data_IF_952803997176
#
_entry.id   IF_952803997176
#
_cell.length_a   1.000
_cell.length_b   1.000
_cell.length_c   1.000
_cell.angle_alpha   90.00
_cell.angle_beta   90.00
_cell.angle_gamma   90.00
#
_symmetry.space_group_name_H-M   'P 1'
#
loop_
_entity.id
_entity.type
_entity.pdbx_description
1 polymer ?
#
# COMPACT_ATOMS: atom_id res chain seq x y z
N UNK A 1 -1.86 -22.30 -28.90
CA UNK A 1 -2.81 -21.88 -27.59
C UNK A 1 -1.63 -21.74 -25.98
N UNK A 2 -0.72 -22.76 -25.97
CA UNK A 2 -0.09 -22.83 -24.41
C UNK A 2 0.71 -22.25 -24.56
N UNK A 3 1.76 -22.16 -26.41
CA UNK A 3 2.51 -21.66 -26.76
C UNK A 3 3.15 -19.95 -26.21
N UNK A 4 1.83 -19.48 -26.46
CA UNK A 4 1.78 -17.77 -26.42
C UNK A 4 0.94 -17.56 -25.09
N UNK A 5 0.59 -18.41 -24.41
CA UNK A 5 0.17 -18.15 -23.23
C UNK A 5 1.46 -18.14 -21.97
N UNK A 6 2.54 -18.94 -22.83
CA UNK A 6 3.71 -19.06 -21.95
C UNK A 6 4.22 -17.62 -22.19
N UNK A 7 4.47 -17.44 -23.42
CA UNK A 7 4.75 -15.70 -24.27
C UNK A 7 4.32 -14.88 -23.34
N UNK A 8 3.13 -14.88 -23.41
CA UNK A 8 2.42 -13.80 -22.57
C UNK A 8 2.74 -13.62 -21.10
N UNK A 9 2.77 -14.72 -20.38
CA UNK A 9 3.04 -14.65 -18.82
C UNK A 9 4.63 -14.12 -18.83
N UNK A 10 5.10 -14.71 -19.83
CA UNK A 10 6.94 -14.08 -19.42
C UNK A 10 6.90 -12.83 -20.08
N UNK A 11 6.44 -11.91 -19.98
CA UNK A 11 6.11 -10.62 -20.51
C UNK A 11 6.42 -9.99 -18.72
N UNK A 12 7.67 -10.12 -18.18
CA UNK A 12 7.72 -10.12 -17.15
C UNK A 12 6.86 -8.99 -16.53
N UNK A 13 6.64 -7.82 -16.86
CA UNK A 13 5.17 -7.10 -16.17
C UNK A 13 4.32 -7.61 -15.76
N UNK A 14 3.46 -8.90 -16.62
CA UNK A 14 2.56 -9.71 -16.08
C UNK A 14 2.44 -9.98 -14.63
N UNK A 15 3.56 -10.95 -14.79
CA UNK A 15 4.03 -11.48 -13.38
C UNK A 15 4.27 -10.48 -12.20
N UNK A 16 5.17 -9.44 -12.39
CA UNK A 16 4.62 -8.79 -11.24
C UNK A 16 3.89 -7.82 -11.07
N UNK A 17 2.71 -7.58 -11.68
CA UNK A 17 0.94 -7.40 -11.65
C UNK A 17 0.59 -8.30 -10.98
N UNK A 18 0.66 -9.90 -11.43
CA UNK A 18 -0.06 -10.78 -11.29
C UNK A 18 0.28 -11.03 -9.15
N UNK A 19 1.41 -10.88 -9.05
CA UNK A 19 2.12 -10.95 -7.90
C UNK A 19 1.51 -10.09 -6.57
N UNK A 20 1.72 -8.50 -7.35
CA UNK A 20 0.91 -7.59 -6.68
C UNK A 20 -0.80 -7.64 -6.51
N UNK A 21 -1.20 -8.28 -7.45
CA UNK A 21 -2.63 -8.14 -6.73
C UNK A 21 -2.75 -9.39 -5.74
N UNK A 22 -2.18 -10.74 -5.82
CA UNK A 22 -2.51 -11.92 -5.23
C UNK A 22 -2.17 -11.30 -3.62
N UNK A 23 -0.98 -10.74 -3.40
CA UNK A 23 -0.33 -10.06 -2.31
C UNK A 23 -1.33 -9.03 -1.80
N UNK A 24 -1.77 -8.19 -2.48
CA UNK A 24 -3.05 -7.43 -1.94
C UNK A 24 -4.35 -7.43 -1.66
N UNK A 25 -4.57 -8.86 -2.09
CA UNK A 25 -5.94 -9.81 -1.94
C UNK A 25 -5.38 -10.21 -0.25
N UNK A 26 -4.77 -11.01 -0.23
CA UNK A 26 -4.46 -12.05 0.86
C UNK A 26 -3.93 -10.58 1.90
N UNK A 27 -3.61 -9.95 1.91
CA UNK A 27 -3.12 -8.68 2.80
C UNK A 27 -4.43 -8.08 3.61
N UNK A 28 -5.06 -7.31 2.08
CA UNK A 28 -6.71 -7.12 2.89
C UNK A 28 -7.48 -8.41 3.26
N UNK A 29 -7.53 -9.28 3.23
CA UNK A 29 -7.98 -10.44 3.70
C UNK A 29 -7.43 -10.41 5.48
N UNK A 30 -6.48 -10.50 5.56
CA UNK A 30 -5.43 -10.36 6.93
C UNK A 30 -6.46 -9.15 7.91
N UNK A 31 -5.67 -8.02 7.83
CA UNK A 31 -6.25 -6.61 7.67
C UNK A 31 -8.03 -6.64 8.47
N UNK A 32 -8.80 -6.86 7.65
CA UNK A 32 -10.29 -7.27 7.27
C UNK A 32 -10.25 -8.09 8.95
N UNK A 33 -10.08 -9.58 8.74
CA UNK A 33 -10.01 -10.15 9.50
C UNK A 33 -9.62 -9.81 11.04
N UNK A 34 -9.36 -8.87 11.09
CA UNK A 34 -8.16 -8.21 12.64
C UNK A 34 -9.49 -7.58 12.64
N UNK A 35 -9.96 -6.58 12.38
CA UNK A 35 -11.13 -5.38 12.40
C UNK A 35 -12.35 -6.25 12.70
N UNK A 36 -12.60 -7.34 11.73
CA UNK A 36 -14.00 -7.93 12.08
C UNK A 36 -13.93 -9.18 13.31
N UNK A 37 -12.82 -9.30 13.91
CA UNK A 37 -12.55 -10.44 14.73
C UNK A 37 -12.43 -9.80 16.15
N UNK A 38 -11.54 -8.53 15.93
CA UNK A 38 -10.93 -7.68 17.11
C UNK A 38 -11.72 -6.45 17.55
N UNK A 39 -11.66 -5.70 16.50
CA UNK A 39 -12.27 -4.58 16.48
C UNK A 39 -13.68 -4.55 16.43
N UNK A 40 -14.12 -4.92 15.83
CA UNK A 40 -15.71 -4.97 15.72
C UNK A 40 -16.43 -5.52 17.27
N UNK A 41 -15.99 -6.18 17.89
CA UNK A 41 -16.16 -6.79 19.18
C UNK A 41 -16.41 -5.70 20.61
N UNK A 42 -14.91 -4.88 20.30
CA UNK A 42 -14.41 -3.86 21.00
C UNK A 42 -15.12 -2.93 20.89
N UNK A 43 -15.68 -2.30 19.59
CA UNK A 43 -16.69 -1.55 19.28
C UNK A 43 -17.99 -1.15 19.37
N UNK A 44 -18.59 -2.65 19.35
CA UNK A 44 -19.37 -3.36 20.06
C UNK A 44 -19.98 -3.42 21.42
N UNK A 45 -18.81 -3.46 22.29
CA UNK A 45 -18.75 -3.51 23.65
C UNK A 45 -18.92 -2.08 24.11
N UNK A 46 -18.15 -1.28 23.43
CA UNK A 46 -18.50 0.26 23.90
C UNK A 46 -19.91 1.01 23.55
N UNK A 47 -20.65 -0.09 22.60
CA UNK A 47 -21.98 1.31 22.21
C UNK A 47 -22.99 0.30 22.38
N UNK A 48 -23.13 -0.72 23.06
CA UNK A 48 -23.71 -1.94 23.90
C UNK A 48 -24.93 -2.42 22.73
N UNK A 49 -23.89 -2.68 21.77
CA UNK A 49 -24.73 -3.17 20.52
C UNK A 49 -24.01 -4.60 20.65
N UNK A 50 -24.37 -5.74 19.80
CA UNK A 50 -23.67 -7.33 19.48
C UNK A 50 -23.29 -6.87 18.16
N UNK A 51 -23.15 -5.66 17.73
CA UNK A 51 -22.39 -5.10 16.13
C UNK A 51 -22.87 -3.72 15.76
N UNK A 52 -21.89 -2.96 15.19
CA UNK A 52 -22.22 -1.83 15.10
C UNK A 52 -23.10 -1.56 13.83
N UNK A 53 -23.85 -2.84 13.30
CA UNK A 53 -24.81 -2.88 12.00
C UNK A 53 -25.79 -2.90 12.89
N UNK A 54 -26.45 -3.21 14.19
CA UNK A 54 -27.35 -3.22 15.01
C UNK A 54 -27.37 -1.65 15.63
N UNK A 55 -26.35 -0.61 15.81
CA UNK A 55 -26.24 0.19 16.70
C UNK A 55 -26.75 1.14 15.45
N UNK A 56 -28.16 2.33 15.94
CA UNK A 56 -28.47 3.27 15.39
C UNK A 56 -28.90 2.62 13.89
N UNK A 57 -29.79 1.63 13.90
CA UNK A 57 -30.78 1.22 12.78
C UNK A 57 -32.15 2.28 12.51
N UNK A 58 -32.32 2.85 11.75
CA UNK A 58 -33.50 3.80 11.59
C UNK A 58 -34.27 2.83 10.56
N UNK A 59 -35.71 2.29 10.85
CA UNK A 59 -36.29 1.81 10.31
C UNK A 59 -37.33 3.13 9.80
N UNK A 60 -37.55 2.85 8.33
CA UNK A 60 -38.44 3.75 7.24
C UNK A 60 -39.05 2.80 6.99
N UNK A 61 -40.73 2.92 6.92
CA UNK A 61 -41.75 2.28 6.98
C UNK A 61 -41.88 3.08 5.46
N UNK A 62 -42.24 2.05 3.84
CA UNK A 62 -42.09 2.32 3.22
C UNK A 62 -43.26 1.46 2.53
N UNK A 63 -44.51 2.03 1.71
CA UNK A 63 -46.03 1.94 1.33
C UNK A 63 -46.00 0.08 0.93
N UNK A 64 -44.22 -0.65 0.56
CA UNK A 64 -44.39 -2.00 -0.49
C UNK A 64 -43.69 -2.65 0.69
N UNK A 65 -42.85 -2.59 1.99
CA UNK A 65 -42.14 -2.97 2.90
C UNK A 65 -41.57 -2.08 3.73
N UNK A 66 -40.18 -2.49 4.66
CA UNK A 66 -39.89 -1.72 5.51
C UNK A 66 -37.87 -1.99 4.86
N UNK A 67 -37.66 -0.30 4.91
CA UNK A 67 -36.04 0.45 4.76
C UNK A 67 -35.25 0.14 5.98
N UNK A 68 -34.03 -0.40 6.26
CA UNK A 68 -33.38 -0.26 7.42
C UNK A 68 -32.07 0.22 6.87
N UNK A 69 -32.12 1.55 7.70
CA UNK A 69 -31.02 2.63 7.21
C UNK A 69 -30.14 2.13 8.30
N UNK A 70 -29.09 1.49 8.28
CA UNK A 70 -27.94 0.92 9.04
C UNK A 70 -26.74 2.31 9.29
N UNK A 71 -27.09 2.79 9.92
CA UNK A 71 -26.03 4.41 10.17
C UNK A 71 -24.75 3.41 10.89
N UNK A 72 -24.69 2.85 12.26
CA UNK A 72 -23.56 1.71 12.88
C UNK A 72 -22.98 1.69 11.76
N UNK A 73 -23.46 0.45 10.69
CA UNK A 73 -22.49 0.02 9.54
C UNK A 73 -21.63 1.11 8.93
N UNK A 74 -22.23 1.89 8.37
CA UNK A 74 -21.24 3.12 7.56
C UNK A 74 -20.26 3.76 9.08
N UNK A 75 -20.68 3.74 9.88
CA UNK A 75 -19.56 4.61 10.77
C UNK A 75 -18.39 3.04 10.96
N UNK A 76 -19.14 2.20 11.43
CA UNK A 76 -17.69 1.04 11.42
C UNK A 76 -17.38 0.60 10.26
N UNK A 77 -17.72 1.03 8.98
CA UNK A 77 -16.96 0.90 7.71
C UNK A 77 -15.65 1.91 7.49
N UNK A 78 -16.59 3.25 8.14
CA UNK A 78 -15.05 4.06 8.33
C UNK A 78 -14.59 3.56 8.93
N UNK A 79 -14.73 3.48 10.47
CA UNK A 79 -13.88 3.17 11.56
C UNK A 79 -12.28 1.92 10.27
N UNK A 80 -13.19 0.90 10.47
CA UNK A 80 -12.31 -0.21 9.89
C UNK A 80 -11.52 0.29 8.60
N UNK A 81 -11.67 1.39 7.74
CA UNK A 81 -10.82 2.04 6.46
C UNK A 81 -9.59 2.40 7.27
N UNK A 82 -9.92 3.15 8.66
CA UNK A 82 -9.40 4.17 9.02
C UNK A 82 -7.81 3.36 9.89
N UNK A 83 -8.16 2.24 10.33
CA UNK A 83 -7.68 1.19 11.03
C UNK A 83 -6.44 0.48 9.51
N UNK A 84 -7.18 0.03 8.70
CA UNK A 84 -6.49 -0.33 7.49
C UNK A 84 -5.65 0.57 6.95
N UNK A 85 -6.31 1.89 6.67
CA UNK A 85 -4.86 2.69 6.24
C UNK A 85 -3.69 2.98 7.29
N UNK A 86 -4.04 3.16 8.92
CA UNK A 86 -3.26 2.79 9.64
C UNK A 86 -2.15 2.43 9.58
N UNK A 87 -2.21 1.05 9.46
CA UNK A 87 -1.74 -0.53 9.27
C UNK A 87 -0.89 -0.55 8.29
N UNK A 88 -1.57 -0.01 7.09
CA UNK A 88 -0.64 -0.09 5.79
C UNK A 88 0.32 0.96 5.48
N UNK A 89 -0.39 2.34 6.41
CA UNK A 89 0.99 3.06 6.56
C UNK A 89 2.31 3.27 7.72
N UNK A 90 1.89 2.50 8.33
CA UNK A 90 2.65 2.05 9.60
C UNK A 90 4.05 0.96 9.11
N UNK A 91 3.62 0.34 8.62
CA UNK A 91 4.21 -1.05 8.38
C UNK A 91 5.02 -1.02 6.96
N UNK A 92 4.61 -0.32 5.93
CA UNK A 92 4.89 -0.36 4.05
C UNK A 92 5.10 1.52 4.21
N UNK A 93 4.60 2.35 5.07
CA UNK A 93 5.23 3.61 3.83
C UNK A 93 5.68 4.54 4.74
N UNK A 94 5.99 3.93 5.96
CA UNK A 94 7.07 4.77 7.27
C UNK A 94 8.33 3.21 6.98
N UNK A 95 8.70 2.94 6.92
CA UNK A 95 9.96 1.81 7.00
C UNK A 95 9.78 2.53 5.08
N UNK A 96 9.78 2.34 4.36
CA UNK A 96 10.38 2.47 2.89
C UNK A 96 10.26 4.34 3.35
N UNK A 97 9.67 4.74 3.25
CA UNK A 97 9.94 6.34 3.38
C UNK A 97 10.88 6.55 4.24
N UNK A 98 11.46 5.93 5.55
CA UNK A 98 12.47 6.51 6.11
C UNK A 98 13.69 5.63 5.53
N UNK A 99 13.80 4.76 4.67
CA UNK A 99 14.67 3.41 4.30
C UNK A 99 15.66 4.99 2.77
N UNK A 100 14.27 5.18 2.17
CA UNK A 100 14.37 6.05 1.36
C UNK A 100 15.58 7.43 1.93
N UNK A 101 14.92 8.24 2.83
CA UNK A 101 15.72 9.00 3.96
C UNK A 101 17.02 9.20 3.78
N UNK A 102 17.28 7.88 4.58
CA UNK A 102 18.28 6.82 4.96
C UNK A 102 19.26 7.25 3.35
N UNK A 103 19.12 6.48 2.53
CA UNK A 103 19.81 6.40 1.58
C UNK A 103 19.70 7.57 1.29
N UNK A 104 18.53 8.43 0.58
CA UNK A 104 19.55 10.26 -0.16
C UNK A 104 19.98 10.45 1.33
N UNK A 105 20.53 10.37 2.42
CA UNK A 105 21.32 10.92 3.37
C UNK A 105 22.54 10.56 3.48
N UNK A 106 22.56 9.29 3.35
CA UNK A 106 24.41 8.39 2.40
C UNK A 106 24.58 9.04 1.55
N UNK A 107 23.64 9.19 -0.06
CA UNK A 107 24.43 9.34 -1.18
C UNK A 107 24.64 11.02 -0.96
N UNK A 108 24.30 11.65 0.32
CA UNK A 108 24.20 13.55 -0.21
C UNK A 108 25.57 13.45 0.69
N UNK A 109 25.99 12.53 1.41
CA UNK A 109 27.06 12.52 1.96
C UNK A 109 28.30 11.65 1.71
N UNK A 110 28.41 11.46 0.31
CA UNK A 110 29.39 11.13 -0.58
C UNK A 110 30.03 9.64 -0.25
N UNK A 111 29.25 8.47 0.37
CA UNK A 111 29.43 7.64 0.74
C UNK A 111 28.41 6.71 -0.16
N UNK A 112 29.22 6.36 -1.24
CA UNK A 112 28.58 5.37 -1.96
C UNK A 112 29.02 4.03 -1.46
N UNK A 113 27.75 3.29 -1.33
CA UNK A 113 28.09 1.58 -1.29
C UNK A 113 28.59 0.85 -1.41
N UNK A 114 29.56 0.14 -1.58
CA UNK A 114 30.20 -0.64 -2.00
C UNK A 114 29.89 -2.03 -3.43
N UNK A 115 28.82 -2.14 -2.79
CA UNK A 115 27.96 -3.13 -3.72
C UNK A 115 26.54 -3.05 -4.07
N UNK A 116 26.31 -1.67 -4.45
CA UNK A 116 25.34 -1.29 -4.76
C UNK A 116 25.37 -1.05 -6.48
N UNK A 117 24.65 -2.08 -7.51
CA UNK A 117 24.72 -1.52 -8.19
C UNK A 117 24.49 -0.13 -9.00
N UNK A 118 25.29 0.63 -9.53
CA UNK A 118 25.25 1.96 -10.28
C UNK A 118 24.25 2.07 -10.74
N UNK A 119 23.34 3.03 -10.09
CA UNK A 119 22.06 3.46 -10.35
C UNK A 119 22.53 4.12 -11.92
N UNK A 120 20.95 4.27 -13.03
CA UNK A 120 21.57 5.32 -14.27
C UNK A 120 22.10 6.61 -14.16
N UNK A 121 21.28 7.00 -13.00
CA UNK A 121 21.98 8.53 -11.98
C UNK A 121 23.21 8.55 -11.53
N UNK A 122 24.26 7.42 -11.71
CA UNK A 122 25.32 7.44 -11.15
C UNK A 122 26.16 7.48 -12.11
N UNK A 123 25.94 6.88 -13.11
CA UNK A 123 26.60 6.45 -14.80
C UNK A 123 26.19 7.38 -15.26
N UNK A 124 25.35 8.73 -15.12
CA UNK A 124 25.01 9.71 -15.90
C UNK A 124 25.49 11.07 -15.22
N UNK A 125 25.96 10.98 -13.94
CA UNK A 125 26.89 11.49 -13.06
C UNK A 125 28.70 11.72 -13.76
N UNK A 126 29.27 10.30 -13.75
CA UNK A 126 30.25 9.86 -14.13
C UNK A 126 30.49 10.24 -15.89
N UNK A 127 29.48 9.70 -16.77
CA UNK A 127 29.50 10.59 -18.13
C UNK A 127 29.71 11.84 -17.79
N UNK A 128 28.76 12.83 -17.08
CA UNK A 128 28.62 14.24 -16.76
C UNK A 128 30.37 14.52 -17.09
N UNK A 129 30.75 14.24 -15.98
CA UNK A 129 31.79 14.47 -14.96
C UNK A 129 33.41 14.18 -16.03
N UNK A 130 33.52 13.07 -17.19
CA UNK A 130 34.12 12.64 -17.89
C UNK A 130 34.47 13.66 -19.11
N UNK A 131 33.16 13.87 -19.24
CA UNK A 131 32.90 15.27 -20.59
C UNK A 131 33.28 16.63 -20.39
N UNK A 132 33.11 16.78 -18.72
CA UNK A 132 33.48 17.69 -18.69
C UNK A 132 35.45 18.04 -18.30
N UNK A 133 35.76 16.81 -18.01
CA UNK A 133 37.05 16.64 -18.11
C UNK A 133 38.08 16.91 -19.56
N UNK A 134 36.84 16.05 -20.29
CA UNK A 134 37.54 15.70 -21.66
C UNK A 134 37.25 17.63 -22.85
N UNK A 135 36.23 17.92 -22.19
CA UNK A 135 35.95 19.64 -22.34
C UNK A 135 37.52 20.72 -22.37
N UNK A 136 37.75 20.49 -21.09
CA UNK A 136 39.21 21.26 -20.39
C UNK A 136 40.27 21.05 -20.88
N UNK A 137 40.58 19.74 -21.22
CA UNK A 137 41.51 19.12 -22.21
C UNK A 137 41.77 19.75 -23.34
N UNK A 138 40.82 19.98 -24.10
CA UNK A 138 40.44 20.77 -25.26
C UNK A 138 40.61 22.12 -25.47
N UNK A 139 40.96 22.68 -24.52
CA UNK A 139 40.90 23.93 -24.80
C UNK A 139 42.87 24.59 -24.73
#
# INVERSE_FOLDING_TARGET
MLKGFREFILRGNVIDLAVAVVIGAAFTAVVNSIVTNLFNPLIGALFKAESLDESLVWTIALPTGSAEVKFGAVIGSVITFLIVAAVVYFVFVLPINKLKEAQERRRKAGVSEPDAPDTELDILSDIRDLLAAQARTRD
#
